data_IF_649037517160
#
_entry.id   IF_649037517160
#
_cell.length_a   1.000
_cell.length_b   1.000
_cell.length_c   1.000
_cell.angle_alpha   90.00
_cell.angle_beta   90.00
_cell.angle_gamma   90.00
#
_symmetry.space_group_name_H-M   'P 1'
#
loop_
_entity.id
_entity.type
_entity.pdbx_description
1 polymer ?
#
# COMPACT_ATOMS: atom_id res chain seq x y z
N UNK A 1 3.31 -5.76 29.97
CA UNK A 1 3.92 -7.08 28.92
C UNK A 1 3.28 -6.15 27.62
N UNK A 2 4.39 -5.43 26.91
CA UNK A 2 3.98 -5.39 25.48
C UNK A 2 4.33 -6.27 24.49
N UNK A 3 3.09 -7.28 24.28
CA UNK A 3 3.17 -7.88 23.05
C UNK A 3 4.28 -7.53 21.53
N UNK A 4 5.02 -7.72 21.59
CA UNK A 4 5.65 -7.80 20.31
C UNK A 4 5.07 -8.67 19.40
N UNK A 5 4.02 -8.01 18.47
CA UNK A 5 3.60 -9.07 17.79
C UNK A 5 2.87 -8.08 16.63
N UNK A 6 3.44 -7.59 15.71
CA UNK A 6 2.95 -6.64 14.96
C UNK A 6 3.54 -6.96 13.13
N UNK A 7 4.72 -7.01 13.58
CA UNK A 7 5.23 -7.51 12.01
C UNK A 7 5.83 -8.78 11.55
N UNK A 8 5.64 -9.50 12.36
CA UNK A 8 5.74 -10.90 11.47
C UNK A 8 4.75 -11.39 10.87
N UNK A 9 3.37 -10.79 11.28
CA UNK A 9 2.32 -11.34 10.66
C UNK A 9 1.78 -10.94 9.06
N UNK A 10 2.78 -9.88 8.91
CA UNK A 10 2.84 -9.05 7.77
C UNK A 10 4.40 -9.37 7.29
N UNK A 11 4.25 -10.05 5.57
CA UNK A 11 5.80 -10.21 5.18
C UNK A 11 6.26 -9.21 4.91
N UNK A 12 7.05 -8.11 5.80
CA UNK A 12 7.71 -7.37 5.64
C UNK A 12 8.54 -7.04 4.45
N UNK A 13 9.81 -8.31 4.20
CA UNK A 13 10.56 -8.80 3.56
C UNK A 13 10.09 -8.34 1.90
N UNK A 14 8.68 -8.96 1.69
CA UNK A 14 8.05 -8.95 0.51
C UNK A 14 7.62 -7.69 -0.24
N UNK A 15 7.58 -7.12 0.80
CA UNK A 15 6.50 -5.38 1.51
C UNK A 15 7.59 -4.70 0.63
N UNK A 16 8.69 -4.73 1.04
CA UNK A 16 10.16 -4.13 0.86
C UNK A 16 10.63 -4.40 -0.44
N UNK A 17 10.68 -5.59 -1.12
CA UNK A 17 10.91 -6.25 -2.43
C UNK A 17 9.93 -5.63 -3.23
N UNK A 18 8.86 -5.41 -2.81
CA UNK A 18 8.10 -4.80 -3.89
C UNK A 18 7.94 -3.37 -4.12
N UNK A 19 7.48 -2.50 -2.78
CA UNK A 19 8.03 -1.24 -2.74
C UNK A 19 9.53 -0.97 -3.55
N UNK A 20 10.32 -1.62 -3.56
CA UNK A 20 11.61 -1.35 -5.26
C UNK A 20 11.82 -1.81 -6.16
N UNK A 21 10.34 -3.23 -6.47
CA UNK A 21 10.52 -3.45 -7.53
C UNK A 21 9.47 -1.65 -8.35
N UNK A 22 8.57 -1.08 -7.71
CA UNK A 22 7.91 0.02 -8.12
C UNK A 22 8.51 1.19 -8.30
N UNK A 23 9.61 1.01 -7.49
CA UNK A 23 10.34 2.48 -7.06
C UNK A 23 11.58 2.36 -8.57
N UNK A 24 12.05 0.71 -8.88
CA UNK A 24 12.70 0.60 -10.11
C UNK A 24 12.16 1.20 -11.28
N UNK A 25 10.81 1.30 -11.60
CA UNK A 25 10.36 1.98 -12.43
C UNK A 25 9.39 3.75 -12.22
N UNK A 26 9.53 3.47 -10.88
CA UNK A 26 9.03 5.30 -11.05
C UNK A 26 9.70 5.36 -9.67
N UNK A 27 10.30 6.60 -9.30
CA UNK A 27 10.57 6.72 -8.75
C UNK A 27 10.25 7.20 -7.44
N UNK A 28 9.29 6.54 -6.09
CA UNK A 28 8.82 6.22 -5.55
C UNK A 28 8.75 7.58 -4.06
N UNK A 29 8.04 8.47 -3.66
CA UNK A 29 8.11 9.61 -2.89
C UNK A 29 7.90 8.95 -1.53
N UNK A 30 6.75 8.24 -1.44
CA UNK A 30 5.76 7.86 -0.45
C UNK A 30 5.13 6.20 -0.85
N UNK A 31 4.77 5.32 -0.10
CA UNK A 31 4.30 4.07 0.17
C UNK A 31 3.46 4.03 1.36
N UNK A 32 1.97 3.88 0.94
CA UNK A 32 1.26 3.39 1.89
C UNK A 32 0.35 1.85 1.94
N UNK A 33 0.13 1.38 2.69
CA UNK A 33 -0.43 -0.16 3.03
C UNK A 33 -1.43 0.38 4.13
N UNK A 34 -2.49 0.06 3.22
CA UNK A 34 -3.69 -0.39 4.63
C UNK A 34 -4.33 -1.59 3.84
N UNK A 35 -5.33 -2.20 4.35
CA UNK A 35 -6.55 -2.88 4.16
C UNK A 35 -6.24 -3.58 5.67
N UNK A 36 -7.86 -5.06 4.86
CA UNK A 36 -8.07 -5.76 6.07
C UNK A 36 -7.64 -6.51 7.65
N UNK A 37 -5.84 -6.93 6.55
CA UNK A 37 -4.44 -7.08 7.30
C UNK A 37 -3.78 -6.86 7.87
N UNK A 38 -3.62 -5.31 7.36
CA UNK A 38 -2.95 -4.27 8.25
C UNK A 38 -4.35 -3.87 9.56
N UNK A 39 -5.47 -3.77 9.20
CA UNK A 39 -6.25 -3.93 10.70
C UNK A 39 -5.99 -4.71 11.77
N UNK A 40 -6.37 -5.81 11.20
CA UNK A 40 -5.60 -7.41 11.95
C UNK A 40 -4.42 -7.10 12.92
N UNK A 41 -3.31 -6.96 11.94
CA UNK A 41 -2.15 -7.10 12.50
C UNK A 41 -1.82 -5.37 13.42
N UNK A 42 -3.31 -4.50 13.54
CA UNK A 42 -3.28 -3.57 14.57
C UNK A 42 -4.25 -3.55 15.70
N UNK A 43 -4.51 -4.88 15.72
CA UNK A 43 -5.47 -5.35 16.92
C UNK A 43 -6.61 -5.04 16.38
N UNK A 44 -7.58 -5.12 15.08
CA UNK A 44 -8.92 -4.74 14.82
C UNK A 44 -9.85 -5.94 15.28
N UNK A 45 -11.05 -5.44 16.02
CA UNK A 45 -11.92 -6.72 16.20
C UNK A 45 -12.85 -6.91 14.98
N UNK A 46 -13.09 -8.25 14.86
CA UNK A 46 -13.76 -8.79 13.74
C UNK A 46 -14.91 -7.27 13.26
N UNK A 47 -14.52 -7.69 11.56
CA UNK A 47 -15.15 -6.85 11.38
C UNK A 47 -16.71 -7.40 9.71
N UNK A 48 -17.76 -6.98 10.16
CA UNK A 48 -18.56 -7.69 9.19
C UNK A 48 -18.03 -7.32 7.50
N UNK A 49 -17.55 -6.23 7.35
CA UNK A 49 -17.45 -5.96 5.68
C UNK A 49 -15.85 -5.24 5.86
N UNK A 50 -15.04 -6.40 5.99
CA UNK A 50 -13.61 -5.72 6.01
C UNK A 50 -12.89 -5.37 4.83
N UNK A 51 -13.33 -5.30 3.57
CA UNK A 51 -13.05 -4.33 2.25
C UNK A 51 -11.75 -5.58 1.53
N UNK A 52 -10.72 -5.03 0.85
CA UNK A 52 -9.87 -5.29 0.12
C UNK A 52 -8.77 -5.91 1.85
N UNK A 53 -8.27 -7.31 1.59
CA UNK A 53 -6.92 -7.91 2.20
C UNK A 53 -5.70 -6.53 2.43
N UNK A 54 -5.50 -6.81 1.14
CA UNK A 54 -4.35 -4.93 1.08
C UNK A 54 -4.70 -3.90 0.16
N UNK A 55 -4.37 -2.94 0.72
CA UNK A 55 -5.27 -1.59 -0.58
C UNK A 55 -3.03 -1.32 -0.25
N UNK A 56 -2.96 -0.69 -1.18
CA UNK A 56 -1.44 -0.05 -1.55
C UNK A 56 -2.06 1.16 -2.35
N UNK A 57 -1.35 2.29 -1.62
CA UNK A 57 -0.75 3.45 -2.76
C UNK A 57 0.45 3.77 -2.23
N UNK A 58 0.65 4.22 -3.68
CA UNK A 58 2.08 4.79 -4.17
C UNK A 58 2.00 6.55 -4.90
N UNK A 59 2.39 7.06 -3.86
CA UNK A 59 2.58 8.45 -4.30
C UNK A 59 3.93 8.43 -4.91
N UNK A 60 4.16 9.27 -6.63
CA UNK A 60 4.96 9.68 -7.40
C UNK A 60 4.59 10.98 -8.17
N UNK A 61 5.60 11.67 -8.26
CA UNK A 61 5.71 12.65 -9.24
C UNK A 61 5.73 12.14 -11.11
N UNK A 62 6.45 11.23 -10.77
CA UNK A 62 7.06 10.51 -12.30
C UNK A 62 5.43 9.63 -12.98
N UNK A 63 3.97 9.80 -11.92
CA UNK A 63 3.10 9.33 -12.66
C UNK A 63 2.58 10.57 -13.34
N UNK A 64 2.92 11.82 -13.27
CA UNK A 64 2.33 12.82 -14.20
C UNK A 64 2.71 12.82 -15.86
N UNK A 65 1.91 12.52 -16.45
CA UNK A 65 1.39 12.34 -18.01
C UNK A 65 0.96 10.47 -18.22
N UNK A 66 1.09 10.02 -17.09
CA UNK A 66 1.39 8.38 -17.09
C UNK A 66 -0.48 7.84 -17.45
N UNK A 67 -0.60 7.17 -17.84
CA UNK A 67 -2.40 6.87 -18.10
C UNK A 67 -2.50 6.18 -16.54
N UNK A 68 -3.93 6.42 -15.89
CA UNK A 68 -3.92 6.02 -14.51
C UNK A 68 -3.94 4.34 -14.86
N UNK A 69 -4.54 3.67 -15.64
CA UNK A 69 -5.11 2.09 -15.63
C UNK A 69 -3.36 1.34 -16.18
N UNK A 70 -2.49 2.24 -16.97
CA UNK A 70 -1.08 2.04 -16.77
C UNK A 70 -0.16 1.63 -15.58
N UNK A 71 -0.85 2.87 -14.92
CA UNK A 71 0.12 3.13 -13.77
C UNK A 71 -0.45 1.71 -12.30
N UNK A 72 -1.83 1.35 -12.35
CA UNK A 72 -2.36 0.70 -11.42
C UNK A 72 -1.93 -1.03 -12.11
N UNK A 73 -1.71 -1.21 -13.23
CA UNK A 73 -1.78 -2.26 -13.99
C UNK A 73 -0.11 -3.01 -13.76
N UNK A 74 0.47 -1.80 -14.33
CA UNK A 74 2.26 -1.93 -13.87
C UNK A 74 2.59 -2.48 -12.29
N UNK A 75 2.27 -1.57 -11.84
CA UNK A 75 2.10 -1.75 -10.30
C UNK A 75 1.60 -3.14 -9.61
N UNK A 76 0.64 -3.13 -10.07
CA UNK A 76 -0.24 -4.63 -9.66
C UNK A 76 0.54 -5.77 -9.70
N UNK A 77 0.74 -5.94 -11.39
CA UNK A 77 1.67 -6.62 -11.84
C UNK A 77 2.72 -7.12 -11.16
N UNK A 78 3.65 -6.02 -10.52
CA UNK A 78 4.71 -6.58 -9.32
C UNK A 78 4.07 -6.65 -7.83
N UNK A 79 2.84 -7.09 -7.68
CA UNK A 79 2.78 -7.59 -6.71
C UNK A 79 2.80 -9.13 -6.02
N UNK A 80 3.60 -10.12 -5.25
CA UNK A 80 3.32 -11.01 -5.36
C UNK A 80 2.37 -11.67 -4.23
N UNK A 81 1.10 -12.24 -4.88
CA UNK A 81 -0.04 -12.45 -4.04
C UNK A 81 0.37 -14.00 -3.35
N UNK A 82 0.91 -14.52 -3.94
CA UNK A 82 1.43 -16.25 -3.27
C UNK A 82 2.40 -15.72 -2.14
N UNK A 83 3.19 -14.73 -1.72
CA UNK A 83 4.06 -14.23 -0.57
C UNK A 83 3.07 -13.98 0.06
N UNK A 84 2.81 -12.93 -0.61
CA UNK A 84 1.44 -12.11 0.97
C UNK A 84 0.35 -12.83 1.15
N UNK A 85 0.11 -13.91 0.16
CA UNK A 85 -1.07 -14.66 0.20
C UNK A 85 -2.89 -14.48 0.06
N UNK A 86 -2.87 -13.08 -0.42
CA UNK A 86 -3.96 -12.15 -0.79
C UNK A 86 -3.31 -11.35 -2.15
N UNK A 87 -4.32 -10.78 -2.73
CA UNK A 87 -4.02 -9.88 -3.87
C UNK A 87 -4.49 -8.58 -3.16
N UNK A 88 -3.51 -7.64 -3.64
CA UNK A 88 -3.68 -6.01 -3.36
C UNK A 88 -4.67 -4.95 -4.62
N UNK A 89 -5.39 -4.49 -3.63
CA UNK A 89 -5.99 -3.15 -4.31
C UNK A 89 -4.86 -2.32 -4.41
N UNK A 90 -4.42 -1.47 -5.98
CA UNK A 90 -3.41 -0.71 -6.30
C UNK A 90 -3.62 0.74 -6.50
N UNK A 91 -3.24 1.77 -5.64
CA UNK A 91 -3.46 2.79 -6.15
C UNK A 91 -2.38 3.53 -6.57
N UNK A 92 -2.02 4.72 -7.51
CA UNK A 92 -1.05 4.80 -7.89
C UNK A 92 -1.24 6.57 -8.61
N UNK A 93 -0.91 7.61 -7.28
CA UNK A 93 -1.10 9.33 -7.51
C UNK A 93 0.20 9.65 -7.78
N UNK A 94 -0.08 11.24 -7.93
CA UNK A 94 0.85 11.96 -7.98
C UNK A 94 0.32 12.94 -6.27
N UNK A 95 1.59 13.73 -6.14
CA UNK A 95 1.27 14.10 -4.64
C UNK A 95 0.14 15.67 -4.63
N UNK A 96 -0.23 16.17 -5.94
CA UNK A 96 -1.39 16.98 -5.80
C UNK A 96 -2.99 16.25 -6.05
N UNK A 97 -2.37 14.87 -7.00
CA UNK A 97 -3.63 13.87 -7.03
C UNK A 97 -4.11 13.15 -5.47
N UNK A 98 -3.05 12.48 -4.61
CA UNK A 98 -3.23 12.55 -3.31
C UNK A 98 -3.85 13.25 -2.74
N UNK A 99 -3.44 14.73 -2.48
CA UNK A 99 -4.20 15.56 -1.74
C UNK A 99 -5.74 15.84 -2.42
N UNK A 100 -6.02 15.68 -3.12
CA UNK A 100 -7.21 15.75 -3.10
C UNK A 100 -8.00 14.39 -3.35
N UNK A 101 -7.90 13.42 -2.88
CA UNK A 101 -7.79 12.14 -3.01
C UNK A 101 -8.03 11.35 -1.40
N UNK A 102 -7.27 12.09 -0.87
CA UNK A 102 -7.27 11.70 0.94
C UNK A 102 -8.74 12.70 1.49
N UNK A 103 -9.00 13.52 0.98
CA UNK A 103 -10.51 14.23 0.84
C UNK A 103 -11.67 13.62 0.51
N UNK A 104 -11.91 12.84 -0.55
CA UNK A 104 -12.63 12.57 -1.17
C UNK A 104 -13.00 10.85 -1.15
N UNK A 105 -11.81 9.89 -1.33
CA UNK A 105 -12.18 8.78 -1.30
C UNK A 105 -11.40 8.10 0.51
N UNK A 106 -13.06 7.34 0.55
CA UNK A 106 -12.73 6.72 2.16
C UNK A 106 -11.42 5.73 2.16
N UNK A 107 -11.32 5.12 1.14
CA UNK A 107 -10.12 4.07 1.33
C UNK A 107 -8.86 4.95 1.17
N UNK A 108 -8.45 5.44 0.33
CA UNK A 108 -7.54 6.53 0.84
C UNK A 108 -7.29 7.11 2.04
N UNK A 109 -8.34 7.98 2.64
CA UNK A 109 -8.21 8.00 4.01
C UNK A 109 -8.28 7.24 5.23
N UNK A 110 -8.25 5.90 4.76
CA UNK A 110 -8.53 5.21 6.07
C UNK A 110 -7.01 4.33 6.04
N UNK A 111 -6.39 4.19 4.87
CA UNK A 111 -5.05 4.13 4.63
C UNK A 111 -3.93 4.95 4.95
N UNK A 112 -4.39 6.06 4.63
CA UNK A 112 -3.62 7.30 5.72
C UNK A 112 -3.32 7.45 6.86
N UNK A 113 -4.70 7.09 7.64
CA UNK A 113 -4.78 7.54 9.26
C UNK A 113 -4.02 6.43 9.64
N UNK A 114 -4.37 4.95 9.56
CA UNK A 114 -4.49 4.19 10.30
C UNK A 114 -3.24 2.60 9.12
N UNK A 115 -2.70 3.02 7.99
CA UNK A 115 -1.82 2.28 7.12
C UNK A 115 -0.47 2.43 8.15
N UNK A 116 0.27 1.47 7.28
CA UNK A 116 1.53 1.83 7.28
C UNK A 116 2.39 2.58 6.12
N UNK A 117 3.28 3.03 6.71
CA UNK A 117 4.66 3.92 5.63
C UNK A 117 5.34 2.92 5.10
N UNK A 118 5.48 2.59 4.12
CA UNK A 118 6.30 1.80 3.42
C UNK A 118 7.56 2.60 3.21
N UNK A 119 9.37 1.78 3.72
CA UNK A 119 10.21 2.48 3.02
C UNK A 119 10.90 1.66 1.88
N UNK A 120 11.56 1.67 0.76
CA UNK A 120 12.49 0.87 0.55
C UNK A 120 13.91 0.83 1.77
N UNK A 121 14.32 -0.36 1.83
CA UNK A 121 15.18 -0.54 2.79
C UNK A 121 16.30 0.15 2.00
N UNK A 122 17.15 0.90 2.78
CA UNK A 122 18.36 1.99 2.47
C UNK A 122 19.53 0.97 1.73
N UNK A 123 20.32 1.12 0.20
CA UNK A 123 20.46 0.01 0.08
C UNK A 123 21.96 0.91 0.80
#
# INVERSE_FOLDING_TARGET
MASVTSSAELNQRELERYVSRVADRWPVQRALLGGARVDDARGASPQRERGPEYVVIFISEFFDGVPWLERVHQAGRLWDGLEMGAPADVHCYTPAEFERRREQLPVVRRTLERGLELSPEPA
#
